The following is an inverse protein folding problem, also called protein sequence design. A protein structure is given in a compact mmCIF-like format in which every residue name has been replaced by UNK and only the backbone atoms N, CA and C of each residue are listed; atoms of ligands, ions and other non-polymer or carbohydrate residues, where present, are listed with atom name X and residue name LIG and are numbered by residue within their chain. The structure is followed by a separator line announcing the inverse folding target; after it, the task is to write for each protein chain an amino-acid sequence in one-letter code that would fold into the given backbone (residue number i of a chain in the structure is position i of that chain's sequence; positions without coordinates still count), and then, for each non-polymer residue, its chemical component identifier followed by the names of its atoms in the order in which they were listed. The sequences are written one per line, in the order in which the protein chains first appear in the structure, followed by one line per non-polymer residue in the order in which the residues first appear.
data_IF_814618978169
#
_entry.id   IF_814618978169
#
_cell.length_a   1.000
_cell.length_b   1.000
_cell.length_c   1.000
_cell.angle_alpha   90.00
_cell.angle_beta   90.00
_cell.angle_gamma   90.00
#
_symmetry.space_group_name_H-M   'P 1'
#
loop_
_entity.id
_entity.type
_entity.pdbx_description
1 polymer ?
#
# COMPACT_ATOMS: atom_id res chain seq x y z
N UNK A 1 24.46 -2.72 30.37
CA UNK A 1 24.75 -1.22 30.36
C UNK A 1 23.73 -0.76 28.80
N UNK A 2 22.95 0.03 29.00
CA UNK A 2 22.35 0.32 27.55
C UNK A 2 22.70 0.52 26.49
N UNK A 3 22.96 0.33 25.20
CA UNK A 3 23.38 0.44 24.15
C UNK A 3 23.31 1.85 23.61
N UNK A 4 23.74 2.67 22.90
CA UNK A 4 23.56 4.00 22.10
C UNK A 4 22.39 3.53 21.28
N UNK A 5 22.12 2.11 20.57
CA UNK A 5 20.53 2.32 19.94
C UNK A 5 19.57 2.15 21.11
N UNK A 6 19.50 1.04 21.89
CA UNK A 6 18.50 1.25 23.49
C UNK A 6 18.18 2.44 23.67
N UNK A 7 19.25 3.69 23.90
CA UNK A 7 18.92 4.86 24.49
C UNK A 7 17.90 5.80 23.45
N UNK A 8 18.27 5.28 21.96
CA UNK A 8 17.69 6.17 20.94
C UNK A 8 16.16 5.75 20.75
N UNK A 9 16.09 4.03 20.71
CA UNK A 9 14.48 3.39 20.74
C UNK A 9 13.94 4.46 21.58
N UNK A 10 14.24 4.05 22.91
CA UNK A 10 13.75 4.67 24.18
C UNK A 10 13.52 5.68 23.77
N UNK A 11 14.23 7.02 23.81
CA UNK A 11 13.82 8.24 23.10
C UNK A 11 12.95 8.63 21.97
N UNK A 12 12.36 7.68 21.07
CA UNK A 12 11.98 7.65 20.01
C UNK A 12 10.59 7.48 20.49
N UNK A 13 10.37 6.23 21.48
CA UNK A 13 9.48 5.21 21.89
C UNK A 13 8.40 6.92 22.84
N UNK A 14 9.37 7.82 23.93
CA UNK A 14 8.75 8.67 24.35
C UNK A 14 8.86 9.98 23.51
N UNK A 15 9.22 10.34 22.74
CA UNK A 15 9.25 11.89 22.09
C UNK A 15 7.56 11.85 21.28
N UNK A 16 7.40 12.98 21.32
CA UNK A 16 5.81 13.57 21.05
C UNK A 16 6.17 14.41 19.76
N UNK A 17 7.29 15.12 19.55
CA UNK A 17 7.92 15.76 18.87
C UNK A 17 8.01 15.14 16.97
N UNK A 18 7.55 15.83 16.17
CA UNK A 18 8.11 15.21 14.40
C UNK A 18 9.18 15.84 14.50
N UNK A 19 9.76 16.74 14.78
CA UNK A 19 10.97 17.19 14.37
C UNK A 19 12.03 16.60 15.00
N UNK A 20 11.78 16.19 16.06
CA UNK A 20 12.80 15.66 16.94
C UNK A 20 13.10 13.56 16.81
N UNK A 21 12.06 13.09 16.30
CA UNK A 21 11.67 12.11 15.39
C UNK A 21 12.31 11.74 14.31
N UNK A 22 11.82 13.13 13.36
CA UNK A 22 13.28 12.59 12.32
C UNK A 22 14.53 12.90 12.59
N UNK A 23 14.87 13.54 13.65
CA UNK A 23 16.13 13.73 13.83
C UNK A 23 16.54 12.81 14.07
N UNK A 24 15.92 12.19 15.09
CA UNK A 24 16.29 10.88 15.95
C UNK A 24 16.26 9.52 14.76
N UNK A 25 15.13 9.50 13.96
CA UNK A 25 15.48 8.55 12.64
C UNK A 25 16.75 8.56 12.05
N UNK A 26 17.01 9.77 11.56
CA UNK A 26 18.12 10.39 10.43
C UNK A 26 19.38 9.86 11.47
N UNK A 27 19.61 9.53 12.59
CA UNK A 27 20.71 8.80 13.37
C UNK A 27 20.64 7.75 12.39
N UNK A 28 19.76 6.67 12.23
CA UNK A 28 19.66 5.60 12.12
C UNK A 28 20.07 5.25 10.86
N UNK A 29 19.93 6.14 9.90
CA UNK A 29 20.48 6.14 8.01
C UNK A 29 22.03 5.85 7.99
N UNK A 30 22.74 5.99 9.17
CA UNK A 30 24.01 6.20 9.13
C UNK A 30 24.59 4.63 9.91
N UNK A 31 24.12 3.98 10.75
CA UNK A 31 24.15 2.71 10.97
C UNK A 31 24.05 1.42 9.60
N UNK A 32 25.30 0.47 9.51
CA UNK A 32 24.68 -0.55 8.56
C UNK A 32 23.89 -1.68 8.57
N UNK A 33 23.41 -1.53 7.53
CA UNK A 33 21.80 -2.41 7.30
C UNK A 33 21.48 -3.53 8.46
N UNK A 34 23.11 -4.03 8.74
CA UNK A 34 23.27 -5.62 9.25
C UNK A 34 22.98 -5.13 10.76
N UNK A 35 23.12 -3.52 11.81
CA UNK A 35 23.42 -3.40 12.69
C UNK A 35 21.73 -2.89 13.01
N UNK A 36 21.12 -2.74 11.77
CA UNK A 36 19.75 -2.15 12.27
C UNK A 36 19.04 -2.61 13.61
N UNK A 37 17.74 -2.06 14.44
CA UNK A 37 17.46 -2.92 15.00
C UNK A 37 16.07 -2.75 14.71
N UNK A 38 15.79 -3.58 13.36
CA UNK A 38 14.66 -3.51 12.34
C UNK A 38 13.69 -4.13 13.27
N UNK A 39 13.67 -4.80 14.27
CA UNK A 39 12.53 -5.80 14.75
C UNK A 39 12.03 -4.28 15.85
N UNK A 40 13.28 -3.40 16.71
CA UNK A 40 12.31 -2.92 17.24
C UNK A 40 11.26 -1.55 16.82
N UNK A 41 12.59 -1.16 15.55
CA UNK A 41 11.87 0.08 14.84
C UNK A 41 10.56 -0.42 13.93
N UNK A 42 10.18 -1.71 13.75
CA UNK A 42 9.31 -2.32 13.05
C UNK A 42 8.09 -2.38 14.40
N UNK A 43 8.37 -2.42 15.91
CA UNK A 43 7.61 -2.55 16.80
C UNK A 43 7.10 -0.81 17.52
N UNK A 44 8.03 0.42 17.25
CA UNK A 44 7.67 1.71 16.98
C UNK A 44 6.86 2.36 16.06
N UNK A 45 7.18 1.68 14.88
CA UNK A 45 6.30 2.30 13.50
C UNK A 45 4.75 1.55 13.97
N UNK A 46 4.94 -0.02 14.06
CA UNK A 46 3.43 -0.33 14.85
C UNK A 46 3.06 -0.32 16.05
N UNK A 47 3.03 0.60 16.66
CA UNK A 47 2.68 0.49 18.24
C UNK A 47 0.91 1.32 18.22
N UNK A 48 0.44 0.86 18.98
CA UNK A 48 -0.90 1.95 18.84
C UNK A 48 -0.95 2.96 20.14
N UNK A 49 -1.75 4.25 19.79
CA UNK A 49 -1.98 4.95 21.05
C UNK A 49 -2.81 4.24 21.45
N UNK A 50 -2.72 4.40 23.05
CA UNK A 50 -3.61 3.74 24.20
C UNK A 50 -5.18 3.90 24.30
N UNK A 51 -5.33 5.61 23.03
CA UNK A 51 -6.80 5.80 23.40
C UNK A 51 -7.27 6.22 22.39
N UNK A 52 -6.81 5.56 20.95
CA UNK A 52 -7.68 5.63 19.65
C UNK A 52 -7.81 4.12 19.39
N UNK A 53 -8.60 3.54 18.88
CA UNK A 53 -8.66 1.64 17.84
C UNK A 53 -7.82 2.43 16.38
N UNK A 54 -7.09 3.04 16.27
CA UNK A 54 -5.90 3.40 15.63
C UNK A 54 -4.73 2.93 15.95
N UNK A 55 -3.89 2.10 15.37
CA UNK A 55 -2.46 1.72 15.43
C UNK A 55 -2.37 3.26 14.74
N UNK A 56 -0.74 3.63 15.32
CA UNK A 56 0.14 4.75 15.06
C UNK A 56 -0.09 5.78 15.78
N UNK A 57 0.80 6.34 16.83
CA UNK A 57 1.03 7.74 17.46
C UNK A 57 1.47 8.32 16.25
N UNK A 58 1.80 8.15 15.03
CA UNK A 58 2.18 8.99 13.54
C UNK A 58 1.49 8.93 12.56
N UNK A 59 -0.27 8.35 12.68
CA UNK A 59 -0.39 8.27 11.52
C UNK A 59 -0.80 9.92 10.83
N UNK A 60 -0.46 11.06 11.73
CA UNK A 60 -0.83 12.06 11.31
C UNK A 60 0.53 12.77 11.12
N UNK A 61 2.09 11.97 11.46
CA UNK A 61 2.89 12.81 11.02
C UNK A 61 3.90 11.50 9.75
N UNK A 62 3.33 12.30 9.07
CA UNK A 62 3.46 11.48 7.40
C UNK A 62 5.01 11.04 7.17
N UNK A 63 5.95 12.43 7.22
CA UNK A 63 7.15 12.53 7.28
C UNK A 63 7.90 11.49 7.77
N UNK A 64 7.99 11.24 9.03
CA UNK A 64 8.37 10.41 10.36
C UNK A 64 7.98 8.72 9.81
N UNK A 65 6.82 8.55 9.01
CA UNK A 65 6.59 7.26 8.71
C UNK A 65 7.44 7.03 7.33
N UNK A 66 7.41 7.72 6.12
CA UNK A 66 7.95 7.41 5.12
C UNK A 66 9.19 6.93 5.83
N UNK A 67 10.01 7.80 6.24
CA UNK A 67 11.27 7.50 6.61
C UNK A 67 11.95 6.63 7.78
N UNK A 68 10.52 6.19 8.47
CA UNK A 68 10.88 4.36 8.69
C UNK A 68 10.63 3.38 7.99
N UNK A 69 9.82 3.43 6.67
CA UNK A 69 9.94 2.56 5.93
C UNK A 69 10.74 2.25 4.85
N UNK A 70 11.23 3.33 4.63
CA UNK A 70 12.46 3.55 3.35
C UNK A 70 13.61 2.77 4.31
N UNK A 71 13.58 3.23 5.89
CA UNK A 71 14.74 1.89 6.53
C UNK A 71 14.49 1.19 6.50
N UNK A 72 13.48 0.26 7.25
CA UNK A 72 13.00 -0.76 7.12
C UNK A 72 12.80 -1.58 5.74
N UNK A 73 12.68 -0.86 4.60
CA UNK A 73 12.57 -1.45 3.40
C UNK A 73 14.06 -1.99 2.81
N UNK A 74 15.11 -1.22 3.28
CA UNK A 74 16.63 -1.59 2.66
C UNK A 74 16.49 -3.24 3.44
N UNK A 75 15.98 -3.21 4.38
CA UNK A 75 16.73 -4.56 4.96
C UNK A 75 15.32 -5.32 5.52
N UNK A 76 14.37 -5.42 4.22
CA UNK A 76 12.80 -6.23 4.53
C UNK A 76 13.19 -7.65 4.67
N UNK A 77 14.17 -8.25 4.69
CA UNK A 77 14.12 -9.96 5.12
C UNK A 77 14.36 -9.93 6.68
N UNK A 78 14.36 -8.81 7.16
CA UNK A 78 14.59 -9.12 8.93
C UNK A 78 13.25 -8.28 8.96
N UNK A 79 12.70 -7.57 9.02
CA UNK A 79 11.53 -7.29 9.48
C UNK A 79 10.85 -8.50 9.67
N UNK A 80 10.20 -8.73 10.79
CA UNK A 80 9.24 -9.31 11.41
C UNK A 80 7.69 -9.24 10.93
N UNK A 81 7.50 -10.46 10.22
CA UNK A 81 6.51 -10.66 9.18
C UNK A 81 5.13 -10.21 10.45
N UNK A 82 4.71 -11.03 11.42
CA UNK A 82 3.98 -10.92 12.25
C UNK A 82 3.31 -9.86 12.73
N UNK A 83 3.54 -8.75 13.31
CA UNK A 83 3.36 -8.06 13.61
C UNK A 83 2.75 -6.80 12.44
N UNK A 84 3.27 -6.58 10.88
CA UNK A 84 3.23 -6.33 10.08
C UNK A 84 1.71 -7.15 9.32
N UNK A 85 1.83 -8.11 9.46
CA UNK A 85 0.19 -8.90 9.12
C UNK A 85 -0.95 -8.22 10.16
N UNK A 86 -0.47 -8.49 11.20
CA UNK A 86 -1.54 -7.91 12.25
C UNK A 86 -2.08 -6.42 12.24
N UNK A 87 -1.29 -5.50 12.06
CA UNK A 87 -2.03 -4.10 11.57
C UNK A 87 -2.09 -4.37 10.50
N UNK A 88 -2.00 -5.18 9.58
CA UNK A 88 -2.61 -4.78 8.08
C UNK A 88 -3.66 -5.51 8.09
N UNK A 89 -4.36 -6.60 8.69
CA UNK A 89 -5.42 -7.08 9.06
C UNK A 89 -6.25 -6.13 10.05
N UNK A 90 -5.83 -5.61 10.73
CA UNK A 90 -6.60 -4.97 11.92
C UNK A 90 -6.97 -3.13 10.81
N UNK A 91 -6.27 -2.47 10.29
CA UNK A 91 -6.17 -1.85 9.65
C UNK A 91 -7.54 -1.94 8.78
N UNK A 92 -7.79 -3.23 7.88
CA UNK A 92 -8.69 -3.60 7.03
C UNK A 92 -9.86 -3.58 8.01
N UNK A 93 -9.84 -4.12 8.75
CA UNK A 93 -11.06 -4.60 10.10
C UNK A 93 -11.84 -3.25 10.40
N UNK A 94 -10.90 -2.03 10.55
CA UNK A 94 -10.96 -0.88 11.42
C UNK A 94 -11.79 0.15 9.99
N UNK A 95 -11.19 -0.74 8.92
CA UNK A 95 -11.69 0.57 7.54
C UNK A 95 -13.34 0.57 7.38
N UNK A 96 -13.85 1.91 7.64
CA UNK A 96 -15.55 2.05 7.39
C UNK A 96 -15.97 0.86 5.87
N UNK A 97 -16.95 0.24 5.92
CA UNK A 97 -17.27 -0.39 4.63
C UNK A 97 -18.12 0.81 3.87
N UNK A 98 -18.84 1.83 4.46
CA UNK A 98 -19.22 2.98 3.68
C UNK A 98 -18.82 3.44 2.68
N UNK A 99 -19.23 3.95 1.65
CA UNK A 99 -18.84 4.98 0.80
C UNK A 99 -19.10 6.46 0.96
N UNK A 100 -19.82 6.42 1.92
CA UNK A 100 -20.26 7.94 2.09
C UNK A 100 -19.49 9.38 2.61
N UNK A 101 -18.03 8.84 2.60
CA UNK A 101 -17.22 9.65 3.04
C UNK A 101 -15.67 9.02 2.74
N UNK A 102 -15.14 9.48 2.18
CA UNK A 102 -13.41 8.66 3.28
C UNK A 102 -13.09 9.00 4.58
N UNK A 103 -12.95 7.87 5.11
CA UNK A 103 -12.27 8.60 6.63
C UNK A 103 -11.20 8.29 6.55
N UNK A 104 -10.24 9.52 6.36
CA UNK A 104 -8.96 10.14 5.63
C UNK A 104 -8.05 9.16 6.72
N UNK A 105 -8.22 9.21 8.02
CA UNK A 105 -7.25 8.79 8.69
C UNK A 105 -6.85 7.02 8.85
N UNK A 106 -8.33 6.55 8.92
CA UNK A 106 -8.44 5.32 8.75
C UNK A 106 -7.56 4.65 7.30
N UNK A 107 -8.34 5.07 6.04
CA UNK A 107 -8.04 5.25 4.43
C UNK A 107 -6.24 5.54 4.39
N UNK A 108 -5.71 6.17 5.25
CA UNK A 108 -4.34 6.73 5.11
C UNK A 108 -3.51 5.69 5.91
N UNK A 109 -3.92 5.58 7.22
CA UNK A 109 -3.44 4.18 8.10
C UNK A 109 -3.36 2.72 7.14
N UNK A 110 -4.21 2.72 6.19
CA UNK A 110 -4.49 0.89 5.46
C UNK A 110 -3.98 1.05 4.27
N UNK A 111 -3.28 2.33 3.29
CA UNK A 111 -2.50 2.40 2.44
C UNK A 111 -1.74 2.68 3.09
N UNK A 112 -0.66 3.33 3.72
CA UNK A 112 0.35 2.73 4.34
C UNK A 112 0.39 1.46 4.95
N UNK A 113 -0.23 1.00 5.71
CA UNK A 113 0.19 -0.32 6.17
C UNK A 113 0.65 -1.66 4.90
N UNK A 114 -0.43 -0.82 3.70
CA UNK A 114 -0.23 -2.20 2.81
C UNK A 114 0.54 -1.71 2.24
N UNK A 115 1.20 -0.44 1.87
CA UNK A 115 2.70 0.02 1.17
C UNK A 115 3.39 -0.80 1.72
N UNK A 116 3.65 -0.44 3.15
CA UNK A 116 5.15 -1.21 3.64
C UNK A 116 5.01 -2.87 3.71
N UNK A 117 3.79 -3.34 3.74
CA UNK A 117 3.53 -4.74 3.35
C UNK A 117 4.00 -5.04 1.98
N UNK A 118 3.90 -4.47 1.47
CA UNK A 118 4.86 -5.03 0.18
C UNK A 118 5.93 -5.09 0.09
N UNK A 119 6.73 -4.36 0.55
CA UNK A 119 8.10 -4.87 0.97
C UNK A 119 8.82 -6.03 1.70
N UNK A 120 7.70 -7.04 2.43
CA UNK A 120 7.81 -7.91 2.78
C UNK A 120 8.09 -9.07 1.92
N UNK A 121 9.15 -10.34 2.26
CA UNK A 121 9.59 -11.53 1.20
C UNK A 121 8.42 -11.81 0.92
N UNK A 122 7.05 -12.20 1.15
CA UNK A 122 5.86 -12.54 0.52
C UNK A 122 4.65 -11.61 0.97
N UNK A 123 3.85 -10.85 0.32
CA UNK A 123 2.47 -10.38 0.57
C UNK A 123 1.54 -11.48 1.18
N UNK A 124 1.02 -11.26 2.65
CA UNK A 124 0.28 -12.28 2.64
C UNK A 124 -1.23 -12.33 2.09
N UNK A 125 -1.30 -13.50 1.29
CA UNK A 125 -2.60 -13.92 -0.09
C UNK A 125 -3.93 -13.99 0.63
N UNK A 126 -4.08 -14.36 2.15
CA UNK A 126 -5.08 -14.23 2.03
C UNK A 126 -6.04 -12.41 2.26
N UNK A 127 -4.61 -11.64 2.79
CA UNK A 127 -5.14 -10.52 3.11
C UNK A 127 -5.25 -9.99 1.67
N UNK A 128 -4.53 -10.23 0.87
CA UNK A 128 -4.45 -9.56 -0.79
C UNK A 128 -6.24 -10.07 -1.22
N UNK A 129 -6.90 -11.23 -0.81
CA UNK A 129 -7.96 -11.48 -1.32
C UNK A 129 -9.36 -10.91 -0.35
N UNK A 130 -8.90 -10.70 0.73
CA UNK A 130 -9.51 -9.29 1.43
C UNK A 130 -9.79 -8.23 0.90
N UNK A 131 -8.92 -7.30 0.52
CA UNK A 131 -8.77 -6.44 -0.03
C UNK A 131 -9.50 -6.38 -1.73
N UNK A 132 -9.31 -6.95 -2.65
CA UNK A 132 -9.65 -7.43 -3.92
C UNK A 132 -10.88 -7.56 -3.81
N UNK A 133 -11.48 -7.60 -2.62
CA UNK A 133 -12.67 -8.49 -2.26
C UNK A 133 -13.58 -7.36 -1.65
N UNK A 134 -13.04 -6.44 -1.08
CA UNK A 134 -13.87 -5.82 -0.01
C UNK A 134 -15.04 -4.75 -0.72
N UNK A 135 -16.18 -4.48 0.01
CA UNK A 135 -17.08 -3.46 -0.33
C UNK A 135 -16.63 -2.61 -1.29
N UNK A 136 -16.16 -1.58 -0.62
CA UNK A 136 -15.76 -0.31 -0.75
C UNK A 136 -14.51 0.05 -1.87
N UNK A 137 -14.84 0.28 -3.31
CA UNK A 137 -14.06 1.36 -4.34
C UNK A 137 -12.32 1.04 -4.04
N UNK A 138 -12.31 2.08 -2.91
CA UNK A 138 -11.08 2.64 -2.58
C UNK A 138 -10.38 1.22 -1.99
N UNK A 139 -10.64 0.73 -1.36
CA UNK A 139 -9.75 -0.55 -0.63
C UNK A 139 -9.67 -1.53 -1.77
N UNK A 140 -10.35 -1.69 -2.75
CA UNK A 140 -10.29 -2.87 -3.67
C UNK A 140 -9.10 -1.83 -4.78
N UNK A 141 -9.37 -0.84 -4.56
CA UNK A 141 -7.72 0.19 -6.02
C UNK A 141 -6.73 -0.30 -5.13
N UNK A 142 -6.83 -0.23 -3.67
CA UNK A 142 -5.43 -0.18 -3.01
C UNK A 142 -4.94 -1.91 -2.92
N UNK A 143 -5.70 -2.78 -3.17
CA UNK A 143 -5.46 -3.90 -3.58
C UNK A 143 -5.10 -3.94 -5.35
N UNK A 144 -5.60 -3.44 -5.85
CA UNK A 144 -4.55 -3.36 -7.72
C UNK A 144 -3.16 -2.69 -7.38
N UNK A 145 -3.24 -1.81 -6.15
CA UNK A 145 -1.76 -0.94 -6.13
C UNK A 145 -1.03 -2.19 -5.57
N UNK A 146 -1.09 -3.11 -4.86
CA UNK A 146 -0.17 -4.33 -4.52
C UNK A 146 -0.24 -5.20 -5.10
N UNK A 147 -1.38 -5.70 -6.14
CA UNK A 147 -0.83 -6.58 -7.41
C UNK A 147 -0.20 -6.04 -8.49
N UNK A 148 -0.11 -4.89 -8.57
CA UNK A 148 0.52 -3.81 -9.42
C UNK A 148 2.07 -4.13 -9.27
N UNK A 149 2.32 -3.14 -7.39
CA UNK A 149 3.67 -3.29 -7.10
C UNK A 149 4.86 -4.87 -7.31
N UNK A 150 3.68 -5.82 -7.09
CA UNK A 150 3.88 -7.34 -6.97
C UNK A 150 4.34 -8.01 -8.59
N UNK A 151 4.10 -7.45 -9.26
CA UNK A 151 4.58 -7.36 -11.19
C UNK A 151 3.20 -8.14 -11.28
N UNK A 152 2.18 -8.21 -10.56
CA UNK A 152 0.94 -9.66 -11.13
C UNK A 152 -0.01 -8.64 -11.96
N UNK A 153 0.13 -7.76 -12.35
CA UNK A 153 -0.99 -7.49 -13.50
C UNK A 153 -1.84 -7.84 -14.38
N UNK A 154 -1.62 -9.39 -14.52
CA UNK A 154 -2.77 -9.83 -15.20
C UNK A 154 -3.47 -10.51 -14.54
N UNK A 155 -3.57 -10.44 -12.97
CA UNK A 155 -4.72 -10.74 -11.82
C UNK A 155 -5.25 -9.44 -11.92
N UNK A 156 -5.23 -8.49 -12.15
CA UNK A 156 -5.92 -6.71 -12.27
C UNK A 156 -7.03 -7.12 -13.50
N UNK A 157 -6.66 -7.74 -14.69
CA UNK A 157 -7.62 -7.76 -15.92
C UNK A 157 -8.88 -8.15 -15.42
N UNK A 158 -9.33 -9.05 -14.20
CA UNK A 158 -11.11 -9.12 -13.68
C UNK A 158 -11.33 -7.91 -13.49
N UNK A 159 -10.88 -6.96 -12.85
CA UNK A 159 -11.14 -5.66 -12.45
C UNK A 159 -11.58 -4.25 -13.21
N UNK A 160 -11.96 -5.07 -14.59
CA UNK A 160 -11.98 -3.92 -15.63
C UNK A 160 -13.76 -4.47 -15.75
N UNK A 161 -14.05 -4.74 -15.39
CA UNK A 161 -15.87 -5.21 -14.83
C UNK A 161 -16.50 -5.23 -13.26
N UNK A 162 -15.51 -4.38 -12.92
CA UNK A 162 -15.74 -3.89 -10.92
C UNK A 162 -16.71 -2.90 -11.27
N UNK A 163 -17.90 -2.95 -10.45
CA UNK A 163 -18.83 -2.05 -10.03
C UNK A 163 -18.75 -0.66 -10.19
N UNK A 164 -17.44 -0.01 -9.35
CA UNK A 164 -16.99 0.89 -9.13
C UNK A 164 -16.32 1.55 -10.59
N UNK A 165 -16.43 2.61 -10.86
CA UNK A 165 -16.17 3.46 -11.85
C UNK A 165 -14.81 3.86 -11.85
N UNK A 166 -14.24 4.45 -10.55
CA UNK A 166 -12.58 4.80 -10.41
C UNK A 166 -12.12 2.91 -10.42
N UNK A 167 -11.76 2.22 -9.92
CA UNK A 167 -11.41 0.91 -9.59
C UNK A 167 -11.48 0.35 -11.05
N UNK A 168 -12.41 0.76 -11.87
CA UNK A 168 -11.83 0.12 -13.71
C UNK A 168 -11.35 1.24 -14.03
N UNK A 169 -10.76 2.33 -13.83
CA UNK A 169 -9.95 3.33 -14.64
C UNK A 169 -8.94 2.94 -13.73
N UNK A 170 -8.47 2.70 -12.66
CA UNK A 170 -7.06 2.12 -12.37
C UNK A 170 -6.91 0.71 -12.81
N UNK A 171 -8.00 -0.20 -12.86
CA UNK A 171 -7.32 -1.38 -13.51
C UNK A 171 -6.81 -0.96 -15.15
N UNK A 172 -7.36 -0.42 -15.55
CA UNK A 172 -7.24 -0.17 -17.03
C UNK A 172 -5.73 0.50 -17.13
N UNK A 173 -4.95 1.54 -16.35
CA UNK A 173 -3.81 2.15 -16.25
C UNK A 173 -2.84 1.15 -15.80
N UNK A 174 -2.98 0.39 -14.86
CA UNK A 174 -2.11 -0.90 -14.70
C UNK A 174 -1.81 -2.26 -15.41
N UNK A 175 -3.14 -2.33 -15.65
CA UNK A 175 -2.97 -3.59 -16.51
C UNK A 175 -3.34 -3.57 -17.87
N UNK A 176 -3.44 -1.95 -18.59
CA UNK A 176 -3.32 -2.40 -19.95
C UNK A 176 -2.88 -3.32 -20.90
N UNK A 177 -1.31 -3.18 -20.49
CA UNK A 177 -0.60 -4.36 -21.51
C UNK A 177 -0.83 -5.37 -21.45
N UNK A 178 -1.76 -5.95 -20.64
CA UNK A 178 -1.98 -7.35 -20.54
C UNK A 178 -3.39 -7.47 -21.53
N UNK A 179 -3.95 -6.16 -21.47
CA UNK A 179 -5.88 -6.45 -22.01
C UNK A 179 -5.79 -6.28 -23.17
N UNK A 180 -6.65 -7.12 -23.81
CA UNK A 180 -7.03 -7.31 -25.61
C UNK A 180 -7.24 -6.09 -26.33
N UNK A 181 -6.71 -5.19 -27.22
CA UNK A 181 -7.06 -4.35 -27.61
C UNK A 181 -8.76 -4.35 -28.18
N UNK A 182 -9.55 -5.45 -28.35
CA UNK A 182 -10.77 -5.40 -28.53
C UNK A 182 -11.50 -5.43 -27.08
N UNK A 183 -10.86 -5.62 -26.06
CA UNK A 183 -11.37 -5.37 -24.89
C UNK A 183 -11.28 -3.29 -24.60
N UNK A 184 -10.38 -3.01 -24.99
CA UNK A 184 -9.92 -1.67 -24.76
C UNK A 184 -11.41 -0.60 -25.81
N UNK A 185 -11.49 -1.38 -26.72
CA UNK A 185 -12.11 -0.93 -27.83
C UNK A 185 -13.28 -1.07 -27.43
N UNK A 186 -14.36 -2.15 -27.08
CA UNK A 186 -15.11 -2.23 -26.33
C UNK A 186 -15.78 -1.32 -24.87
N UNK A 187 -14.89 -1.71 -24.14
CA UNK A 187 -14.92 -0.55 -23.01
C UNK A 187 -15.22 0.67 -23.29
N UNK A 188 -14.18 1.74 -24.35
CA UNK A 188 -14.52 2.65 -25.01
C UNK A 188 -15.97 3.26 -25.81
N UNK A 189 -16.74 2.30 -26.31
CA UNK A 189 -17.88 2.47 -26.36
C UNK A 189 -18.82 2.09 -26.02
N UNK A 190 -19.32 1.46 -24.84
CA UNK A 190 -20.17 0.66 -23.97
C UNK A 190 -20.29 0.40 -22.86
N UNK A 191 -19.05 1.23 -22.05
CA UNK A 191 -19.35 1.71 -20.67
C UNK A 191 -19.94 2.21 -20.14
N UNK A 192 -20.52 2.56 -18.96
CA UNK A 192 -21.84 3.40 -18.72
C UNK A 192 -21.08 4.96 -18.13
N UNK A 193 -19.83 4.65 -17.85
CA UNK A 193 -18.89 5.45 -17.59
C UNK A 193 -18.27 6.58 -18.75
N UNK A 194 -18.57 7.56 -18.68
CA UNK A 194 -17.86 8.71 -19.47
C UNK A 194 -15.84 8.76 -19.47
N UNK A 195 -16.00 8.52 -17.68
CA UNK A 195 -14.25 8.42 -17.14
C UNK A 195 -13.77 7.16 -18.13
N UNK A 196 -14.20 5.88 -17.49
CA UNK A 196 -13.60 4.31 -18.14
C UNK A 196 -13.58 4.53 -19.92
N UNK A 197 -14.74 5.32 -20.44
CA UNK A 197 -14.82 5.29 -21.72
C UNK A 197 -13.56 6.07 -22.44
N UNK A 198 -12.90 7.30 -21.90
CA UNK A 198 -11.98 7.85 -22.14
C UNK A 198 -10.89 7.41 -21.59
N UNK A 199 -10.24 6.99 -20.63
CA UNK A 199 -9.49 6.00 -20.76
C UNK A 199 -8.68 5.12 -21.75
N UNK A 200 -10.12 4.39 -21.81
CA UNK A 200 -10.48 2.79 -22.95
C UNK A 200 -9.81 3.61 -24.25
N UNK A 201 -10.28 4.50 -24.67
CA UNK A 201 -10.27 5.08 -25.64
C UNK A 201 -8.53 5.62 -26.10
N UNK A 202 -7.90 5.99 -25.28
CA UNK A 202 -6.63 6.74 -24.90
C UNK A 202 -5.36 5.01 -25.07
N UNK A 203 -6.25 4.43 -23.81
CA UNK A 203 -5.19 2.89 -24.49
C UNK A 203 -5.45 2.59 -25.09
N UNK A 204 -6.05 2.36 -25.90
CA UNK A 204 -6.43 1.74 -27.67
C UNK A 204 -5.75 2.57 -28.24
N UNK A 205 -5.14 3.42 -28.62
CA UNK A 205 -4.84 4.19 -29.40
C UNK A 205 -3.24 3.95 -29.02
N UNK A 206 -2.51 3.86 -28.21
CA UNK A 206 -1.91 3.27 -27.02
C UNK A 206 -1.28 1.92 -28.01
N UNK A 207 -2.27 0.94 -27.68
CA UNK A 207 -1.42 -0.54 -27.80
C UNK A 207 -1.79 -0.76 -29.20
N UNK A 208 -2.47 0.19 -30.26
CA UNK A 208 -2.04 0.01 -31.66
C UNK A 208 -0.26 0.15 -32.09
N UNK A 209 0.24 1.33 -30.94
CA UNK A 209 1.70 2.12 -31.68
C UNK A 209 2.49 0.69 -30.56
N UNK A 210 2.30 0.26 -29.64
CA UNK A 210 3.16 -0.38 -28.95
C UNK A 210 2.63 -2.62 -29.06
N UNK A 211 3.93 -3.28 -29.03
CA UNK A 211 3.57 -4.66 -29.04
C UNK A 211 2.88 -4.97 -28.12
N UNK A 212 1.75 -5.51 -27.66
CA UNK A 212 0.91 -6.22 -26.30
C UNK A 212 2.45 -7.11 -25.55
N UNK A 213 2.04 -7.01 -24.06
CA UNK A 213 2.81 -8.26 -23.35
C UNK A 213 2.29 -9.54 -23.56
N UNK A 214 2.78 -10.61 -24.14
CA UNK A 214 2.13 -11.52 -23.96
C UNK A 214 2.30 -11.94 -22.58
N UNK A 215 0.93 -12.68 -22.49
CA UNK A 215 0.83 -13.05 -20.81
C UNK A 215 1.61 -14.16 -20.88
N UNK A 216 2.27 -15.02 -19.62
CA UNK A 216 3.20 -15.99 -19.21
C UNK A 216 2.15 -17.33 -19.31
N UNK A 217 2.24 -18.21 -20.10
CA UNK A 217 1.69 -19.21 -19.79
C UNK A 217 1.51 -20.08 -18.66
#
# INVERSE_FOLDING_TARGET
MPTVTDNLLTTIQDSQDEDELQLLLGMFAGIPTEDLPTGELTDILLTTDTNEDLWLITASMTEVWDTLIELLSEDADNVPEEPVIAALRHALAVADTSDEEPDSDHDACLERIASFAISLPEFPADILADLLAHPRGFVRDLGLDVLYQLDREAEIVPFLRDPDEEVRVSALNKAWRFVPLATLQTLAQQDPHETVRTAAAQLAVLAQKQPQATPAR
#
